data_IF_926530500650
#
_entry.id   IF_926530500650
#
_cell.length_a   1.000
_cell.length_b   1.000
_cell.length_c   1.000
_cell.angle_alpha   90.00
_cell.angle_beta   90.00
_cell.angle_gamma   90.00
#
_symmetry.space_group_name_H-M   'P 1'
#
loop_
_entity.id
_entity.type
_entity.pdbx_description
1 polymer ?
#
# COMPACT_ATOMS: atom_id res chain seq x y z
N UNK A 1 -3.31 7.80 53.96
CA UNK A 1 -3.27 8.53 52.29
C UNK A 1 -3.57 6.83 51.49
N UNK A 2 -4.21 6.61 51.01
CA UNK A 2 -4.58 5.32 50.17
C UNK A 2 -3.92 5.96 48.38
N UNK A 3 -2.56 4.82 48.38
CA UNK A 3 -2.26 4.71 47.52
C UNK A 3 -3.05 4.34 46.11
N UNK A 4 -3.81 4.77 45.31
CA UNK A 4 -4.20 4.01 44.01
C UNK A 4 -3.50 3.54 43.68
N UNK A 5 -3.31 2.29 43.10
CA UNK A 5 -2.70 1.51 42.01
C UNK A 5 -3.29 1.66 40.56
N UNK A 6 -2.91 3.08 39.96
CA UNK A 6 -3.23 2.77 38.50
C UNK A 6 -3.28 1.61 37.93
N UNK A 7 -3.82 0.24 37.71
CA UNK A 7 -3.99 -0.85 37.12
C UNK A 7 -3.27 -0.40 35.64
N UNK A 8 -2.33 -0.98 35.24
CA UNK A 8 -1.70 -0.94 33.53
C UNK A 8 -3.01 -1.21 32.74
N UNK A 9 -3.42 -0.02 31.88
CA UNK A 9 -4.23 -0.66 30.69
C UNK A 9 -3.31 -1.14 30.24
N UNK A 10 -4.21 -2.55 29.61
CA UNK A 10 -3.63 -3.61 28.73
C UNK A 10 -3.28 -3.09 26.90
N UNK A 11 -2.25 -3.53 27.30
CA UNK A 11 -1.73 -2.98 25.27
C UNK A 11 -2.01 -4.12 24.54
N UNK A 12 -3.22 -3.35 23.57
CA UNK A 12 -3.66 -3.80 22.67
C UNK A 12 -5.24 -4.26 22.51
N UNK A 13 -5.90 -3.45 22.96
CA UNK A 13 -7.30 -3.49 22.80
C UNK A 13 -7.96 -3.79 21.43
N UNK A 14 -7.23 -3.43 20.80
CA UNK A 14 -7.65 -3.42 18.79
C UNK A 14 -6.55 -4.06 18.35
N UNK A 15 -6.83 -4.80 17.10
CA UNK A 15 -6.22 -5.21 16.22
C UNK A 15 -6.26 -5.52 14.66
N UNK A 16 -5.70 -5.50 13.69
CA UNK A 16 -5.82 -4.83 12.45
C UNK A 16 -4.58 -6.36 11.60
N UNK A 17 -5.22 -6.36 10.77
CA UNK A 17 -4.21 -7.93 9.88
C UNK A 17 -3.49 -6.93 8.51
N UNK A 18 -2.29 -7.02 7.97
CA UNK A 18 -1.69 -6.98 7.28
C UNK A 18 -1.09 -8.25 6.01
N UNK A 19 -1.65 -8.04 5.19
CA UNK A 19 -1.09 -9.11 4.00
C UNK A 19 -1.06 -8.80 2.90
N UNK A 20 0.32 -9.64 2.18
CA UNK A 20 0.11 -9.29 0.38
C UNK A 20 -1.11 -9.95 -0.45
N UNK A 21 -1.42 -9.11 -1.38
CA UNK A 21 -1.95 -9.18 -2.27
C UNK A 21 -1.36 -9.61 -3.59
N UNK A 22 -1.58 -10.05 -4.11
CA UNK A 22 -0.91 -10.62 -5.55
C UNK A 22 -1.73 -9.94 -6.74
N UNK A 23 -0.64 -9.40 -7.67
CA UNK A 23 -1.47 -9.21 -8.80
C UNK A 23 -0.71 -9.60 -10.17
N UNK A 24 -1.49 -9.56 -11.11
CA UNK A 24 -0.69 -9.51 -12.70
C UNK A 24 -1.43 -8.62 -13.81
N UNK A 25 -0.43 -8.73 -14.69
CA UNK A 25 -0.61 -8.69 -15.86
C UNK A 25 -0.16 -9.14 -17.16
N UNK A 26 -0.87 -9.76 -17.52
CA UNK A 26 -0.41 -10.91 -18.92
C UNK A 26 0.50 -10.17 -19.81
N UNK A 27 0.17 -9.34 -19.91
CA UNK A 27 1.24 -8.18 -21.43
C UNK A 27 1.31 -7.04 -21.01
N UNK A 28 2.40 -6.28 -19.99
CA UNK A 28 2.59 -5.19 -19.65
C UNK A 28 3.37 -4.78 -20.43
N UNK A 29 3.18 -3.75 -21.20
CA UNK A 29 3.51 -2.52 -22.18
C UNK A 29 5.02 -2.16 -20.91
N UNK A 30 6.32 -2.52 -21.20
CA UNK A 30 7.50 -2.41 -20.31
C UNK A 30 7.55 -0.53 -20.51
N UNK A 31 7.21 0.32 -21.11
CA UNK A 31 7.86 2.01 -21.19
C UNK A 31 7.02 2.56 -20.24
N UNK A 32 7.39 3.27 -19.77
CA UNK A 32 7.48 4.69 -19.18
C UNK A 32 6.89 4.32 -17.25
N UNK A 33 5.53 4.65 -17.21
CA UNK A 33 4.85 4.42 -15.80
C UNK A 33 4.67 2.69 -15.67
N UNK A 34 4.42 2.18 -16.96
CA UNK A 34 4.00 0.42 -16.79
C UNK A 34 5.02 -0.24 -16.63
N UNK A 35 5.87 -0.35 -16.31
CA UNK A 35 7.53 -0.80 -15.79
C UNK A 35 6.99 -1.79 -14.20
N UNK A 36 5.77 -0.84 -13.72
CA UNK A 36 5.61 -1.58 -12.16
C UNK A 36 4.84 -3.08 -12.54
N UNK A 37 4.35 -3.14 -13.52
CA UNK A 37 3.85 -4.43 -13.79
C UNK A 37 4.91 -5.44 -14.41
N UNK A 38 6.19 -5.40 -14.77
CA UNK A 38 7.34 -5.99 -14.99
C UNK A 38 7.55 -7.15 -13.93
N UNK A 39 7.25 -8.19 -13.96
CA UNK A 39 7.91 -9.55 -12.52
C UNK A 39 8.68 -9.07 -12.43
N UNK A 40 9.98 -9.41 -13.60
CA UNK A 40 11.61 -10.16 -13.86
C UNK A 40 12.26 -9.60 -13.20
N UNK A 41 12.72 -7.90 -13.56
CA UNK A 41 14.00 -7.27 -13.12
C UNK A 41 13.10 -6.79 -12.09
N UNK A 42 11.98 -6.10 -11.43
CA UNK A 42 11.43 -5.17 -10.15
C UNK A 42 10.43 -6.05 -9.53
N UNK A 43 10.29 -5.86 -8.23
CA UNK A 43 9.23 -5.71 -7.41
C UNK A 43 8.13 -4.97 -6.97
N UNK A 44 7.22 -5.07 -6.98
CA UNK A 44 6.36 -3.48 -6.66
C UNK A 44 5.80 -3.86 -5.43
N UNK A 45 5.31 -3.15 -4.68
CA UNK A 45 4.63 -2.84 -3.46
C UNK A 45 3.92 -1.95 -2.99
N UNK A 46 2.42 -1.63 -2.91
CA UNK A 46 1.59 -0.72 -3.58
C UNK A 46 0.88 -0.67 -2.15
N UNK A 47 0.62 0.13 -1.73
CA UNK A 47 0.25 0.22 0.03
C UNK A 47 -1.58 0.71 0.04
N UNK A 48 -2.08 -0.53 0.20
CA UNK A 48 -3.65 0.00 0.05
C UNK A 48 -3.61 0.14 1.58
N UNK A 49 -4.56 1.54 2.10
CA UNK A 49 -4.32 2.08 3.29
C UNK A 49 -6.09 2.01 3.56
N UNK A 50 -6.51 1.63 5.01
CA UNK A 50 -7.48 1.97 5.39
C UNK A 50 -8.29 3.11 5.00
N UNK A 51 -9.56 3.67 4.70
CA UNK A 51 -10.33 4.88 4.77
C UNK A 51 -11.34 4.78 5.86
N UNK A 52 -10.75 6.25 6.43
CA UNK A 52 -11.78 6.53 7.04
C UNK A 52 -13.31 6.61 6.86
N UNK A 53 -14.48 6.43 7.05
CA UNK A 53 -15.20 5.59 8.11
C UNK A 53 -15.85 4.35 7.46
N UNK A 54 -14.30 3.21 7.39
CA UNK A 54 -15.33 2.16 6.97
C UNK A 54 -15.70 1.67 8.90
N UNK A 55 -17.11 1.93 8.77
CA UNK A 55 -17.07 1.03 10.26
C UNK A 55 -17.08 -0.22 10.46
N UNK A 56 -16.35 -0.94 9.77
CA UNK A 56 -15.78 -2.37 9.90
C UNK A 56 -14.64 -2.61 11.04
N UNK A 57 -15.17 -3.17 12.25
CA UNK A 57 -14.21 -3.30 13.36
C UNK A 57 -13.09 -3.91 12.95
N UNK A 58 -12.96 -4.66 11.84
CA UNK A 58 -11.73 -5.78 11.02
C UNK A 58 -11.17 -4.69 10.06
N UNK A 59 -10.01 -4.31 10.57
CA UNK A 59 -9.38 -3.52 9.66
C UNK A 59 -8.26 -4.25 9.01
N UNK A 60 -8.50 -4.37 7.61
CA UNK A 60 -7.19 -5.23 7.02
C UNK A 60 -6.79 -4.42 5.97
N UNK A 61 -5.50 -4.37 6.35
CA UNK A 61 -4.18 -3.25 5.17
C UNK A 61 -3.95 -4.40 4.29
N UNK A 62 -3.66 -4.07 2.95
CA UNK A 62 -2.94 -5.19 1.70
C UNK A 62 -2.08 -4.47 1.35
N UNK A 63 -1.04 -5.08 0.67
CA UNK A 63 0.09 -4.88 -0.05
C UNK A 63 -0.13 -5.35 -1.05
N UNK A 64 -0.25 -4.59 -1.83
CA UNK A 64 -0.22 -4.98 -3.63
C UNK A 64 0.91 -5.13 -4.18
N UNK A 65 1.24 -6.80 -4.53
CA UNK A 65 2.64 -7.09 -5.39
C UNK A 65 2.48 -7.78 -6.36
N UNK A 66 3.30 -7.72 -7.35
CA UNK A 66 3.77 -8.21 -8.71
C UNK A 66 4.48 -9.64 -8.01
N UNK A 67 5.28 -9.88 -6.82
CA UNK A 67 6.27 -11.24 -6.11
C UNK A 67 5.12 -12.59 -6.41
N UNK A 68 4.95 -12.92 -6.52
CA UNK A 68 4.21 -14.40 -6.36
C UNK A 68 5.06 -15.07 -5.68
N UNK A 69 6.21 -14.96 -5.15
CA UNK A 69 7.12 -15.28 -4.05
C UNK A 69 6.30 -15.32 -2.51
N UNK A 70 6.10 -13.86 -2.36
CA UNK A 70 5.41 -13.40 -1.15
C UNK A 70 4.15 -14.04 -0.56
N UNK A 71 4.17 -14.36 0.75
CA UNK A 71 3.04 -15.07 1.54
C UNK A 71 1.95 -14.28 1.22
N UNK A 72 0.64 -14.77 1.52
CA UNK A 72 -0.51 -13.98 0.98
C UNK A 72 -1.29 -14.37 2.76
N UNK A 73 -0.09 -15.12 3.86
CA UNK A 73 -0.85 -15.19 5.22
C UNK A 73 -1.13 -13.61 5.83
N UNK A 74 -2.22 -13.52 6.41
CA UNK A 74 -2.19 -12.74 7.10
C UNK A 74 -1.52 -12.61 8.71
N UNK A 75 -1.13 -11.09 8.86
CA UNK A 75 -0.42 -11.27 10.53
C UNK A 75 -1.25 -9.94 11.29
N UNK A 76 -1.08 -10.30 12.42
CA UNK A 76 -2.04 -9.48 12.90
C UNK A 76 -1.28 -8.72 14.14
N UNK A 77 -1.53 -7.36 14.13
CA UNK A 77 -0.77 -6.09 14.73
C UNK A 77 -1.51 -5.09 15.63
N UNK A 78 -1.16 -5.13 16.95
CA UNK A 78 -1.79 -4.55 18.15
C UNK A 78 -2.13 -3.08 17.88
N UNK A 79 -2.83 -2.47 17.84
CA UNK A 79 -3.36 -1.04 18.01
C UNK A 79 -3.85 -0.91 19.53
N UNK A 80 -3.48 0.47 19.63
CA UNK A 80 -3.98 1.33 20.94
C UNK A 80 -5.28 2.12 20.88
N UNK A 81 -5.73 1.83 19.19
CA UNK A 81 -6.85 2.39 18.70
C UNK A 81 -7.60 1.65 17.43
N UNK A 82 -8.79 1.75 17.81
CA UNK A 82 -9.88 1.67 16.97
C UNK A 82 -9.56 1.18 15.46
N UNK A 83 -9.13 2.77 15.24
CA UNK A 83 -8.68 2.89 13.85
C UNK A 83 -7.43 3.48 13.36
N UNK A 84 -6.45 2.95 13.52
CA UNK A 84 -4.85 3.16 13.35
C UNK A 84 -4.65 4.61 12.84
N UNK A 85 -3.92 5.72 12.91
CA UNK A 85 -3.56 6.70 11.83
C UNK A 85 -2.66 6.06 10.87
N UNK A 86 -2.73 7.09 9.97
CA UNK A 86 -2.23 6.50 8.68
C UNK A 86 -0.84 6.42 8.62
N UNK A 87 0.31 7.08 9.56
CA UNK A 87 1.50 7.22 9.70
C UNK A 87 1.73 5.68 10.29
N UNK A 88 0.80 4.86 11.56
CA UNK A 88 1.42 3.80 12.06
C UNK A 88 0.48 2.90 11.06
N UNK A 89 -0.22 2.89 10.48
CA UNK A 89 -0.63 1.55 9.27
C UNK A 89 0.80 1.78 8.16
N UNK A 90 0.97 2.71 7.67
CA UNK A 90 2.44 3.00 6.68
C UNK A 90 3.27 1.95 7.75
N UNK A 91 3.71 2.35 8.88
CA UNK A 91 4.89 1.90 9.58
C UNK A 91 4.63 0.24 9.84
N UNK A 92 3.07 -0.11 10.13
CA UNK A 92 2.88 -1.79 10.20
C UNK A 92 3.23 -2.29 9.10
N UNK A 93 2.67 -1.64 7.50
CA UNK A 93 2.60 -2.31 6.37
C UNK A 93 4.19 -2.35 6.08
N UNK A 94 5.31 -1.64 5.67
CA UNK A 94 6.61 -1.20 6.01
C UNK A 94 7.27 -2.63 7.22
N UNK A 95 6.78 -2.68 8.07
CA UNK A 95 7.71 -3.88 9.17
C UNK A 95 6.87 -5.26 8.47
N UNK A 96 5.74 -5.08 8.28
CA UNK A 96 5.84 -6.55 7.70
C UNK A 96 6.19 -6.81 6.15
N UNK A 97 6.61 -5.73 5.27
CA UNK A 97 7.04 -5.54 3.97
C UNK A 97 8.50 -6.56 4.76
N UNK A 98 9.43 -5.52 5.67
CA UNK A 98 10.86 -5.75 5.82
C UNK A 98 10.83 -7.12 6.40
N UNK A 99 10.21 -7.52 7.35
CA UNK A 99 10.18 -8.78 7.82
C UNK A 99 10.51 -10.21 6.81
N UNK A 100 9.31 -10.26 5.77
CA UNK A 100 9.15 -11.04 4.80
C UNK A 100 10.62 -10.57 3.66
N UNK A 101 11.77 -9.76 3.88
CA UNK A 101 12.66 -9.55 2.70
C UNK A 101 13.88 -10.40 3.30
N UNK A 102 14.51 -11.12 2.27
CA UNK A 102 15.64 -11.98 2.32
C UNK A 102 16.78 -11.08 2.18
N UNK A 103 16.55 -10.04 1.33
CA UNK A 103 17.55 -9.76 0.49
C UNK A 103 18.11 -8.16 1.30
N UNK A 104 17.15 -7.68 2.28
CA UNK A 104 17.63 -6.22 2.96
C UNK A 104 18.12 -6.99 4.32
N UNK A 105 19.38 -6.82 4.50
CA UNK A 105 19.91 -6.96 6.06
C UNK A 105 19.09 -6.04 6.69
N UNK A 106 18.84 -6.90 8.18
CA UNK A 106 18.54 -5.62 9.14
C UNK A 106 18.69 -3.96 9.51
N UNK A 107 19.98 -3.97 9.00
CA UNK A 107 20.80 -2.49 9.83
C UNK A 107 20.46 -1.54 8.23
N UNK A 108 20.26 -2.26 7.04
CA UNK A 108 19.74 -1.40 6.19
C UNK A 108 18.50 -1.20 6.15
N UNK A 109 17.27 -2.00 6.63
CA UNK A 109 16.18 -2.09 7.20
C UNK A 109 16.32 -0.73 8.05
N UNK A 110 16.31 -0.70 9.25
CA UNK A 110 16.86 0.38 10.34
C UNK A 110 16.70 1.21 9.49
N UNK A 111 18.04 1.87 8.62
CA UNK A 111 18.18 2.93 7.80
C UNK A 111 17.56 3.28 6.99
N UNK A 112 16.71 2.52 6.04
CA UNK A 112 15.76 2.77 5.13
C UNK A 112 14.58 3.57 6.16
N UNK A 113 14.20 2.58 7.05
CA UNK A 113 12.36 2.37 7.36
C UNK A 113 11.70 4.00 7.57
N UNK A 114 12.53 5.00 8.15
CA UNK A 114 11.84 6.10 7.90
C UNK A 114 12.07 6.87 6.58
N UNK A 115 13.34 6.88 6.00
CA UNK A 115 12.92 7.06 4.74
C UNK A 115 11.58 6.91 3.64
N UNK A 116 11.91 5.43 3.93
CA UNK A 116 10.59 5.34 2.99
C UNK A 116 9.16 5.18 3.60
N UNK A 117 9.21 5.31 4.95
CA UNK A 117 7.86 5.61 5.06
C UNK A 117 7.55 7.51 5.03
N UNK A 118 8.36 7.86 5.51
CA UNK A 118 7.92 9.36 4.69
C UNK A 118 7.93 9.93 3.17
N UNK A 119 8.32 8.73 2.47
CA UNK A 119 8.05 8.84 0.87
C UNK A 119 6.79 8.44 0.67
N UNK A 120 6.51 7.63 1.49
CA UNK A 120 5.14 6.84 1.55
C UNK A 120 3.36 8.08 1.67
N UNK A 121 4.23 8.84 2.87
CA UNK A 121 3.10 9.61 3.31
C UNK A 121 3.12 10.66 2.31
N UNK A 122 4.64 11.27 2.20
CA UNK A 122 4.15 12.07 0.57
C UNK A 122 3.48 11.80 -0.32
N UNK A 123 3.63 10.68 -0.72
CA UNK A 123 3.18 10.07 -1.94
C UNK A 123 1.29 9.97 -1.40
N UNK A 124 0.90 9.65 -0.60
CA UNK A 124 -0.11 9.67 -0.30
C UNK A 124 -1.04 10.67 -0.35
N UNK A 125 -0.41 11.60 0.40
CA UNK A 125 -0.73 13.26 0.15
C UNK A 125 -0.80 14.16 -1.00
N UNK A 126 0.10 13.48 -1.68
CA UNK A 126 0.48 14.11 -3.46
C UNK A 126 -0.84 13.23 -4.29
N UNK A 127 -0.94 12.38 -4.02
CA UNK A 127 -2.28 11.29 -4.67
C UNK A 127 -3.49 12.38 -4.18
N UNK A 128 -3.56 12.20 -2.95
CA UNK A 128 -4.92 12.86 -2.22
C UNK A 128 -5.34 14.18 -2.61
N UNK A 129 -4.12 15.15 -2.66
CA UNK A 129 -4.23 16.22 -3.24
C UNK A 129 -4.67 16.24 -4.75
N UNK A 130 -4.32 15.76 -5.47
CA UNK A 130 -4.13 15.61 -6.76
C UNK A 130 -5.78 14.79 -7.28
N UNK A 131 -6.05 13.30 -6.36
CA UNK A 131 -8.12 13.73 -6.89
C UNK A 131 -9.04 14.12 -6.63
N UNK A 132 -8.61 15.23 -5.43
CA UNK A 132 -9.63 16.72 -5.05
C UNK A 132 -9.32 17.88 -5.70
N UNK A 133 -8.39 17.84 -6.45
CA UNK A 133 -8.12 19.02 -7.23
C UNK A 133 -8.74 19.17 -8.80
N UNK A 134 -9.58 20.00 -8.63
CA UNK A 134 -10.24 20.42 -10.21
C UNK A 134 -9.49 21.45 -11.24
N UNK A 135 -8.54 20.67 -11.80
CA UNK A 135 -7.22 21.71 -12.45
C UNK A 135 -7.42 21.97 -14.07
N UNK A 136 -7.56 22.72 -15.16
CA UNK A 136 -8.00 22.75 -16.49
C UNK A 136 -6.41 21.96 -16.93
N UNK A 137 -5.37 21.58 -16.78
CA UNK A 137 -4.41 20.92 -17.05
C UNK A 137 -4.43 19.49 -16.23
N UNK A 138 -4.60 18.56 -17.21
CA UNK A 138 -4.16 17.12 -16.88
C UNK A 138 -3.14 16.99 -16.47
N UNK A 139 -2.33 16.94 -15.79
CA UNK A 139 -1.05 16.45 -15.43
C UNK A 139 -1.34 14.74 -15.10
N UNK A 140 0.06 14.51 -15.03
CA UNK A 140 -0.09 12.79 -15.15
C UNK A 140 0.93 12.65 -13.55
N UNK A 141 0.01 12.24 -12.51
CA UNK A 141 1.05 11.99 -11.29
C UNK A 141 1.50 10.51 -10.96
N UNK A 142 2.54 10.00 -10.87
CA UNK A 142 2.94 8.76 -10.27
C UNK A 142 2.82 8.16 -9.19
N UNK A 143 1.93 7.24 -9.23
CA UNK A 143 1.41 6.96 -7.85
C UNK A 143 2.73 6.11 -6.53
N UNK A 144 3.73 5.89 -7.35
CA UNK A 144 4.82 5.16 -6.88
C UNK A 144 6.35 5.88 -6.72
N UNK A 145 6.95 5.67 -6.42
CA UNK A 145 9.11 5.77 -6.51
C UNK A 145 9.74 4.70 -6.40
N UNK A 146 11.00 4.76 -7.12
CA UNK A 146 11.92 3.70 -7.05
C UNK A 146 12.64 3.66 -5.66
N UNK A 147 12.79 2.61 -5.30
CA UNK A 147 13.79 2.08 -4.06
C UNK A 147 14.81 1.01 -4.41
N UNK A 148 16.02 1.28 -4.62
CA UNK A 148 17.04 0.31 -5.41
C UNK A 148 18.47 -0.28 -4.01
N UNK A 149 18.64 -1.15 -3.43
CA UNK A 149 19.27 -1.80 -2.79
C UNK A 149 20.44 -2.93 -3.50
N UNK A 150 21.44 -2.52 -3.41
CA UNK A 150 22.34 -3.33 -4.50
C UNK A 150 22.08 -3.29 -5.81
N UNK A 151 21.37 -4.83 -6.32
CA UNK A 151 20.85 -5.39 -7.76
C UNK A 151 19.37 -5.17 -7.61
N UNK A 152 18.72 -5.19 -6.38
CA UNK A 152 17.45 -5.19 -6.19
C UNK A 152 16.45 -3.95 -6.11
N UNK A 153 15.93 -4.28 -7.19
CA UNK A 153 14.93 -2.68 -7.44
C UNK A 153 13.75 -2.70 -7.06
N UNK A 154 13.39 -2.39 -6.19
CA UNK A 154 11.77 -2.06 -5.64
C UNK A 154 11.10 -0.71 -5.94
N UNK A 155 9.91 -0.84 -6.35
CA UNK A 155 8.52 0.08 -6.92
C UNK A 155 8.04 0.30 -5.61
N UNK A 156 7.96 1.06 -4.62
CA UNK A 156 6.79 2.10 -3.68
C UNK A 156 6.01 2.60 -3.95
N UNK A 157 4.61 2.64 -3.40
CA UNK A 157 3.60 3.20 -4.02
C UNK A 157 2.10 3.02 -2.92
N UNK A 158 1.25 4.11 -3.16
CA UNK A 158 -0.14 3.93 -2.59
C UNK A 158 -0.91 3.18 -3.80
N UNK A 159 -1.29 2.43 -2.96
CA UNK A 159 -2.49 1.76 -4.26
C UNK A 159 -3.66 2.50 -4.72
N UNK A 160 -4.08 2.73 -5.56
CA UNK A 160 -4.99 3.68 -6.57
C UNK A 160 -5.34 2.39 -7.06
N UNK A 161 -6.98 2.08 -6.75
CA UNK A 161 -7.62 0.80 -7.96
C UNK A 161 -7.60 1.41 -9.74
N UNK A 162 -7.53 0.82 -10.58
CA UNK A 162 -7.79 1.04 -11.50
C UNK A 162 -9.32 1.50 -11.81
N UNK A 163 -9.80 2.73 -12.62
CA UNK A 163 -10.93 2.86 -12.64
C UNK A 163 -11.16 2.52 -14.07
N UNK A 164 -11.04 1.25 -14.32
CA UNK A 164 -11.63 0.51 -15.66
C UNK A 164 -12.62 0.11 -15.53
N UNK A 165 -13.77 0.33 -16.30
CA UNK A 165 -15.16 -0.63 -16.33
C UNK A 165 -14.59 -1.69 -17.42
N UNK A 166 -14.57 -3.31 -17.29
CA UNK A 166 -14.77 -4.25 -17.92
C UNK A 166 -16.38 -4.43 -18.74
N UNK A 167 -16.55 -4.17 -20.05
CA UNK A 167 -17.92 -4.59 -20.31
C UNK A 167 -17.47 -5.55 -21.28
N UNK A 168 -18.37 -6.82 -20.88
CA UNK A 168 -18.16 -7.95 -21.34
C UNK A 168 -19.34 -7.96 -22.15
N UNK A 169 -19.30 -8.70 -23.25
CA UNK A 169 -20.18 -8.89 -24.46
C UNK A 169 -21.17 -10.02 -24.33
N UNK A 170 -21.40 -9.87 -23.30
CA UNK A 170 -23.18 -10.75 -23.08
C UNK A 170 -23.64 -9.55 -22.14
N UNK A 171 -24.78 -9.10 -22.08
CA UNK A 171 -25.68 -8.60 -21.80
C UNK A 171 -25.83 -8.63 -19.98
N UNK A 172 -24.74 -8.48 -19.49
CA UNK A 172 -24.57 -8.43 -18.32
C UNK A 172 -23.86 -7.55 -17.48
N UNK A 173 -23.78 -6.01 -17.31
CA UNK A 173 -23.11 -4.57 -16.81
C UNK A 173 -22.76 -5.17 -15.26
N UNK A 174 -21.44 -6.36 -15.23
CA UNK A 174 -20.90 -6.33 -14.15
C UNK A 174 -19.87 -5.20 -13.97
N UNK A 175 -19.95 -4.54 -13.04
CA UNK A 175 -18.80 -3.34 -12.51
C UNK A 175 -18.06 -4.66 -12.17
N UNK A 176 -17.04 -4.66 -12.64
CA UNK A 176 -16.04 -5.14 -11.69
C UNK A 176 -14.79 -4.53 -11.75
N UNK A 177 -14.30 -3.83 -10.55
CA UNK A 177 -13.25 -2.61 -10.27
C UNK A 177 -11.93 -3.48 -10.79
N UNK A 178 -11.51 -2.80 -11.42
CA UNK A 178 -9.95 -3.28 -11.25
C UNK A 178 -9.01 -3.46 -10.17
N UNK A 179 -8.74 -4.99 -9.95
CA UNK A 179 -7.42 -5.43 -8.71
C UNK A 179 -5.91 -4.69 -8.97
N UNK A 180 -5.54 -4.06 -9.87
CA UNK A 180 -4.44 -3.68 -10.77
C UNK A 180 -4.30 -2.38 -10.16
N UNK A 181 -3.01 -1.86 -9.49
CA UNK A 181 -2.56 -0.86 -9.15
C UNK A 181 -2.70 0.46 -10.34
N UNK A 182 -2.92 1.66 -10.02
CA UNK A 182 -2.80 2.47 -11.37
C UNK A 182 -1.28 2.86 -10.92
N UNK A 183 -0.22 3.13 -12.23
CA UNK A 183 1.19 3.59 -12.40
C UNK A 183 0.77 4.88 -12.41
N UNK A 184 -0.27 5.49 -12.52
CA UNK A 184 -0.29 7.06 -12.26
C UNK A 184 -1.40 7.67 -11.97
N UNK A 185 -2.51 8.78 -11.47
CA UNK A 185 -3.37 9.29 -11.66
C UNK A 185 -3.55 10.40 -12.79
N UNK A 186 -4.53 11.05 -12.81
CA UNK A 186 -4.72 12.37 -13.73
C UNK A 186 -5.47 13.11 -12.40
N UNK A 187 -5.64 14.44 -12.83
CA UNK A 187 -6.27 15.26 -12.35
C UNK A 187 -7.69 15.11 -12.65
N UNK A 188 -8.62 15.10 -11.48
CA UNK A 188 -9.90 14.35 -12.09
C UNK A 188 -10.27 13.23 -12.51
N UNK A 189 -10.05 11.97 -11.66
CA UNK A 189 -10.44 10.86 -11.19
C UNK A 189 -11.73 9.99 -10.68
#
# INVERSE_FOLDING_TARGET
MVFTFHKPISLGKFSFDVSFHKFHVTRPNRAGCNKIYEIRRSKCFFFELADPPANTNDIHLKIHTNDYHMKSTPISYSSTCSFPNLKYQISKMLQHFFSHQKVIPRSIQKKYFNFIRFRLLDRYFLIKSRADNVTQRNSRTKTFFNFSYKRYCFHFGIFTPCNFHITYNFNIKHTQVCHVPSPYIMSYN
#
